data_IF_882889859814
#
_entry.id   IF_882889859814
#
_cell.length_a   1.000
_cell.length_b   1.000
_cell.length_c   1.000
_cell.angle_alpha   90.00
_cell.angle_beta   90.00
_cell.angle_gamma   90.00
#
_symmetry.space_group_name_H-M   'P 1'
#
loop_
_entity.id
_entity.type
_entity.pdbx_description
1 polymer ?
#
# COMPACT_ATOMS: atom_id res chain seq x y z
N UNK A 1 20.60 5.74 -6.34
CA UNK A 1 19.38 6.17 -5.60
C UNK A 1 18.46 5.43 -6.07
N UNK A 2 18.00 5.33 -7.40
CA UNK A 2 17.11 5.10 -8.33
C UNK A 2 16.50 3.18 -8.18
N UNK A 3 17.97 2.92 -8.72
CA UNK A 3 18.07 1.36 -8.89
C UNK A 3 17.52 0.80 -7.34
N UNK A 4 18.12 1.52 -6.18
CA UNK A 4 17.60 1.13 -5.23
C UNK A 4 15.94 1.08 -4.62
N UNK A 5 15.65 2.03 -5.06
CA UNK A 5 14.11 2.10 -4.85
C UNK A 5 13.40 1.41 -5.97
N UNK A 6 13.79 0.76 -6.93
CA UNK A 6 13.44 0.38 -7.60
C UNK A 6 13.38 -1.26 -7.19
N UNK A 7 14.61 -1.84 -6.51
CA UNK A 7 14.54 -3.38 -5.88
C UNK A 7 13.85 -3.45 -4.75
N UNK A 8 13.69 -1.99 -4.04
CA UNK A 8 13.12 -2.26 -2.68
C UNK A 8 11.04 -2.31 -3.23
N UNK A 9 10.71 -1.54 -3.87
CA UNK A 9 9.39 -1.76 -4.65
C UNK A 9 9.60 -3.50 -5.14
N UNK A 10 10.48 -4.00 -5.77
CA UNK A 10 10.05 -5.38 -6.61
C UNK A 10 10.14 -6.34 -5.22
N UNK A 11 11.11 -5.91 -3.93
CA UNK A 11 11.01 -7.22 -2.80
C UNK A 11 9.58 -6.65 -1.85
N UNK A 12 9.35 -5.46 -1.88
CA UNK A 12 7.93 -5.36 -1.25
C UNK A 12 7.16 -6.24 -1.20
N UNK A 13 6.28 -6.75 0.05
CA UNK A 13 5.05 -7.03 -0.27
C UNK A 13 3.88 -6.08 -0.12
N UNK A 14 3.94 -5.13 -0.17
CA UNK A 14 3.14 -4.10 0.02
C UNK A 14 3.63 -2.35 -0.29
N UNK A 15 2.84 -1.73 -1.02
CA UNK A 15 3.68 -0.08 -1.73
C UNK A 15 2.59 0.94 -0.94
N UNK A 16 3.16 1.60 -0.52
CA UNK A 16 2.38 3.13 -0.26
C UNK A 16 3.08 3.94 -0.76
N UNK A 17 2.20 5.13 -1.67
CA UNK A 17 2.63 5.85 -2.72
C UNK A 17 1.92 6.92 -1.80
N UNK A 18 2.75 7.96 -2.05
CA UNK A 18 2.32 9.25 -0.41
C UNK A 18 2.35 10.64 -1.96
N UNK A 19 1.27 11.23 -1.94
CA UNK A 19 1.76 12.04 -2.95
C UNK A 19 0.87 13.74 -2.12
N UNK A 20 1.70 14.56 -2.47
CA UNK A 20 0.78 15.76 -1.94
C UNK A 20 -0.02 16.35 -2.72
N UNK A 21 -0.93 16.71 -2.82
CA UNK A 21 -2.17 16.64 -3.75
C UNK A 21 -2.20 18.16 -3.38
N UNK A 22 -1.79 19.28 -2.54
CA UNK A 22 -1.38 21.12 -2.89
C UNK A 22 -0.84 21.12 -4.09
N UNK A 23 0.17 20.66 -4.85
CA UNK A 23 0.68 20.64 -5.48
C UNK A 23 -0.15 20.07 -6.88
N UNK A 24 -1.18 19.30 -6.65
CA UNK A 24 -2.11 18.63 -7.87
C UNK A 24 -1.09 17.54 -8.01
N UNK A 25 -1.25 16.33 -8.59
CA UNK A 25 -0.86 14.74 -9.43
C UNK A 25 -0.07 15.59 -10.31
N UNK A 26 1.45 15.15 -9.79
CA UNK A 26 2.74 15.50 -10.54
C UNK A 26 3.08 14.44 -11.83
N UNK A 27 3.90 14.50 -12.94
CA UNK A 27 4.05 13.53 -13.81
C UNK A 27 5.41 12.71 -13.23
N UNK A 28 5.71 12.75 -12.08
CA UNK A 28 6.48 11.98 -11.42
C UNK A 28 5.73 10.92 -10.42
N UNK A 29 4.92 11.39 -10.13
CA UNK A 29 3.81 10.26 -9.30
C UNK A 29 3.37 9.31 -10.26
N UNK A 30 3.10 9.86 -11.14
CA UNK A 30 2.47 9.17 -12.12
C UNK A 30 3.69 7.99 -12.61
N UNK A 31 4.93 8.24 -12.75
CA UNK A 31 5.60 7.52 -13.28
C UNK A 31 6.21 6.62 -12.28
N UNK A 32 6.01 6.81 -11.15
CA UNK A 32 6.04 6.46 -9.53
C UNK A 32 4.69 4.93 -9.23
N UNK A 33 3.52 5.86 -10.07
CA UNK A 33 2.62 4.77 -9.90
C UNK A 33 2.13 3.89 -10.79
N UNK A 34 2.38 4.17 -12.48
CA UNK A 34 3.27 3.14 -13.03
C UNK A 34 4.15 1.77 -13.31
N UNK A 35 5.02 2.44 -12.53
CA UNK A 35 6.51 1.33 -11.77
C UNK A 35 5.71 0.13 -11.19
N UNK A 36 4.99 0.98 -10.01
CA UNK A 36 3.92 -0.24 -8.97
C UNK A 36 3.36 -0.94 -9.33
N UNK A 37 2.41 -0.72 -10.59
CA UNK A 37 1.54 -1.08 -11.43
C UNK A 37 1.76 -2.04 -11.92
N UNK A 38 3.26 -1.90 -12.93
CA UNK A 38 3.47 -2.83 -14.24
C UNK A 38 4.21 -3.73 -13.19
N UNK A 39 4.40 -3.86 -11.82
CA UNK A 39 4.92 -4.64 -10.97
C UNK A 39 4.24 -5.33 -10.78
N UNK A 40 2.60 -5.37 -10.52
CA UNK A 40 1.26 -6.02 -9.89
C UNK A 40 1.37 -5.47 -8.52
N UNK A 41 2.30 -5.06 -7.75
CA UNK A 41 2.41 -4.88 -6.34
C UNK A 41 1.08 -4.53 -5.32
N UNK A 42 0.70 -5.29 -4.75
CA UNK A 42 -0.37 -4.45 -3.63
C UNK A 42 -0.08 -3.14 -2.88
N UNK A 43 -0.47 -2.46 -3.37
CA UNK A 43 -0.73 -0.99 -2.99
C UNK A 43 -1.53 0.05 -2.57
N UNK A 44 -1.19 1.11 -1.99
CA UNK A 44 -2.22 2.39 -1.46
C UNK A 44 -1.64 3.36 -2.27
N UNK A 45 -2.87 4.13 -3.03
CA UNK A 45 -2.50 5.34 -3.40
C UNK A 45 -2.74 6.59 -2.84
N UNK A 46 -2.27 7.15 -2.19
CA UNK A 46 -2.71 7.97 -1.05
C UNK A 46 -2.27 9.44 -1.70
N UNK A 47 -3.12 10.22 -0.92
CA UNK A 47 -3.23 11.68 -1.42
C UNK A 47 -3.40 12.46 -0.33
N UNK A 48 -1.92 12.85 0.49
CA UNK A 48 -1.88 13.64 1.72
C UNK A 48 -2.29 15.00 1.63
N UNK A 49 -2.46 15.85 2.08
CA UNK A 49 -2.69 17.36 2.38
C UNK A 49 -3.73 18.38 1.62
N UNK A 50 -4.98 17.09 1.99
CA UNK A 50 -6.42 16.95 1.77
C UNK A 50 -6.92 18.65 2.26
N UNK A 51 -6.61 18.88 3.46
CA UNK A 51 -6.20 20.33 3.88
C UNK A 51 -5.87 21.19 3.53
N UNK A 52 -5.25 21.45 2.33
CA UNK A 52 -5.10 22.50 1.20
C UNK A 52 -5.68 22.58 0.44
N UNK A 53 -6.65 21.73 -0.07
CA UNK A 53 -7.20 22.51 -1.93
C UNK A 53 -8.74 22.18 -0.97
N UNK A 54 -9.12 22.61 -1.92
CA UNK A 54 -10.79 23.31 -2.02
C UNK A 54 -11.77 21.78 -2.37
N UNK A 55 -12.60 21.35 -1.80
CA UNK A 55 -13.73 20.57 -1.82
C UNK A 55 -13.95 20.16 -3.19
N UNK A 56 -14.12 20.84 -4.56
CA UNK A 56 -13.84 20.78 -5.56
C UNK A 56 -12.95 20.15 -6.27
N UNK A 57 -12.03 20.51 -5.54
CA UNK A 57 -10.63 19.62 -6.39
C UNK A 57 -10.37 18.39 -6.16
N UNK A 58 -10.99 18.30 -4.25
CA UNK A 58 -10.67 16.85 -4.05
C UNK A 58 -11.76 16.00 -4.56
N UNK A 59 -12.97 16.43 -5.23
CA UNK A 59 -13.75 15.58 -5.80
C UNK A 59 -13.54 15.37 -7.19
N UNK A 60 -12.53 16.17 -8.04
CA UNK A 60 -12.35 15.49 -9.53
C UNK A 60 -10.70 14.67 -8.99
N UNK A 61 -9.73 14.50 -8.12
CA UNK A 61 -8.82 13.29 -7.97
C UNK A 61 -9.76 12.39 -7.09
N UNK A 62 -11.11 12.25 -6.61
CA UNK A 62 -12.12 11.00 -6.03
C UNK A 62 -12.10 10.36 -7.72
N UNK A 63 -12.69 11.24 -8.20
CA UNK A 63 -12.85 10.77 -9.67
C UNK A 63 -12.12 10.44 -10.66
N UNK A 64 -11.10 10.91 -10.72
CA UNK A 64 -9.85 10.56 -11.45
C UNK A 64 -9.45 8.97 -10.64
N UNK A 65 -9.19 8.77 -9.70
CA UNK A 65 -8.57 7.98 -8.78
C UNK A 65 -9.48 7.39 -7.60
N UNK A 66 -10.53 6.79 -7.72
CA UNK A 66 -11.48 6.60 -7.05
C UNK A 66 -10.75 5.58 -5.87
N UNK A 67 -9.61 4.86 -6.36
CA UNK A 67 -9.31 3.88 -5.06
C UNK A 67 -8.34 4.46 -4.10
N UNK A 68 -7.89 5.41 -4.41
CA UNK A 68 -6.88 6.75 -3.78
C UNK A 68 -7.64 7.18 -2.36
N UNK A 69 -6.97 7.07 -1.42
CA UNK A 69 -6.90 7.44 -0.02
C UNK A 69 -7.05 8.87 0.27
N UNK A 70 -7.75 9.72 0.35
CA UNK A 70 -7.81 11.08 0.64
C UNK A 70 -7.20 10.93 1.91
N UNK A 71 -5.97 11.61 2.28
CA UNK A 71 -5.69 11.65 3.98
C UNK A 71 -4.98 13.45 4.20
N UNK A 72 -4.99 13.92 5.68
CA UNK A 72 -4.47 14.65 6.09
C UNK A 72 -3.89 14.07 7.55
N UNK A 73 -2.14 14.06 6.90
CA UNK A 73 -1.59 13.75 8.25
C UNK A 73 -1.44 14.10 9.58
N UNK A 74 -1.41 15.81 9.36
CA UNK A 74 -1.25 16.91 10.03
C UNK A 74 -2.48 16.95 10.80
N UNK A 75 -4.36 16.74 10.40
CA UNK A 75 -5.22 16.65 10.97
C UNK A 75 -5.53 15.19 11.35
N UNK A 76 -4.57 14.40 11.62
CA UNK A 76 -4.88 12.45 11.67
C UNK A 76 -6.17 12.18 11.00
N UNK A 77 -6.38 13.05 9.81
CA UNK A 77 -7.58 12.54 8.79
C UNK A 77 -7.22 11.32 7.90
N UNK A 78 -7.94 10.06 7.84
CA UNK A 78 -7.29 9.11 6.75
C UNK A 78 -6.48 7.58 6.46
N UNK A 79 -5.68 8.02 7.88
CA UNK A 79 -5.14 7.15 8.78
C UNK A 79 -5.73 5.48 8.84
N UNK A 80 -7.01 6.18 9.26
CA UNK A 80 -7.90 4.41 9.72
C UNK A 80 -8.04 3.97 8.42
N UNK A 81 -8.51 4.50 7.12
CA UNK A 81 -8.47 4.18 5.96
C UNK A 81 -7.68 3.09 5.72
N UNK A 82 -6.24 3.79 5.53
CA UNK A 82 -4.97 3.28 5.67
C UNK A 82 -4.99 2.06 6.26
N UNK A 83 -4.98 1.87 7.19
CA UNK A 83 -4.91 0.81 8.21
C UNK A 83 -6.12 0.25 7.55
N UNK A 84 -7.09 0.22 7.24
CA UNK A 84 -8.10 -0.80 6.94
C UNK A 84 -7.89 -1.48 6.02
N UNK A 85 -7.16 -0.59 5.18
CA UNK A 85 -6.72 -1.52 3.45
C UNK A 85 -5.48 -2.25 3.62
N UNK A 86 -4.65 -2.08 4.70
CA UNK A 86 -3.12 -2.94 4.29
C UNK A 86 -4.07 -3.98 5.48
N UNK A 87 -4.68 -4.20 6.08
CA UNK A 87 -4.84 -5.10 6.94
C UNK A 87 -6.26 -6.01 6.05
N UNK A 88 -7.09 -5.48 5.23
CA UNK A 88 -7.90 -6.15 4.07
C UNK A 88 -6.88 -6.85 3.26
N UNK A 89 -5.39 -6.31 2.88
CA UNK A 89 -4.78 -6.98 1.85
C UNK A 89 -4.51 -8.48 3.08
N UNK A 90 -3.81 -7.68 3.65
CA UNK A 90 -2.79 -8.83 4.57
C UNK A 90 -4.05 -10.45 5.49
N UNK A 91 -4.82 -10.09 5.25
CA UNK A 91 -6.20 -10.63 5.68
C UNK A 91 -6.24 -11.77 4.27
N UNK A 92 -6.53 -10.81 3.42
CA UNK A 92 -7.33 -11.75 1.93
C UNK A 92 -6.40 -12.93 1.80
N UNK A 93 -5.13 -12.33 1.94
CA UNK A 93 -3.94 -13.40 2.15
C UNK A 93 -3.91 -14.62 3.04
N UNK A 94 -5.11 -14.52 3.21
CA UNK A 94 -4.89 -15.79 4.51
C UNK A 94 -6.21 -16.84 4.53
N UNK A 95 -7.17 -16.55 3.38
CA UNK A 95 -8.38 -17.16 3.26
C UNK A 95 -7.82 -18.66 2.31
N UNK A 96 -6.66 -18.69 2.16
CA UNK A 96 -6.57 -19.75 1.54
C UNK A 96 -5.14 -20.63 2.97
N UNK A 97 -5.49 -20.06 3.91
CA UNK A 97 -4.41 -20.72 5.17
C UNK A 97 -5.51 -21.21 6.14
N UNK A 98 -6.50 -20.68 6.06
CA UNK A 98 -7.74 -22.09 7.21
C UNK A 98 -7.40 -23.09 6.83
N UNK A 99 -6.85 -24.21 5.65
CA UNK A 99 -7.00 -25.30 5.62
C UNK A 99 -5.65 -25.59 5.61
N UNK A 100 -4.73 -25.26 5.91
CA UNK A 100 -3.41 -25.56 6.47
C UNK A 100 -2.52 -25.01 7.49
N UNK A 101 -2.64 -26.26 8.27
CA UNK A 101 -1.87 -26.33 9.71
C UNK A 101 -0.50 -25.75 9.61
N UNK A 102 -0.72 -24.57 10.35
CA UNK A 102 0.15 -23.65 10.34
C UNK A 102 1.37 -24.12 11.24
N UNK A 103 2.47 -24.62 10.56
CA UNK A 103 3.44 -25.44 11.33
C UNK A 103 4.53 -23.99 11.68
N UNK A 104 4.14 -23.15 12.95
CA UNK A 104 4.81 -21.92 13.20
C UNK A 104 6.38 -22.86 14.17
N UNK A 105 6.88 -23.40 13.32
CA UNK A 105 8.28 -23.62 14.36
C UNK A 105 9.47 -23.58 13.83
N UNK A 106 10.32 -23.27 12.89
CA UNK A 106 11.35 -23.95 12.36
C UNK A 106 12.45 -23.91 13.23
N UNK A 107 12.62 -24.48 14.08
CA UNK A 107 13.25 -25.00 15.42
C UNK A 107 13.34 -26.71 15.31
N UNK A 108 12.19 -27.14 15.43
CA UNK A 108 12.00 -28.67 15.38
C UNK A 108 12.14 -29.83 14.10
N UNK A 109 12.42 -29.63 13.49
CA UNK A 109 12.95 -30.43 12.24
C UNK A 109 13.52 -31.40 12.56
N UNK A 110 14.46 -31.34 13.27
CA UNK A 110 16.00 -32.03 13.64
C UNK A 110 15.46 -33.25 14.55
N UNK A 111 14.68 -33.55 15.31
CA UNK A 111 13.82 -34.84 16.22
C UNK A 111 13.11 -35.40 15.50
N UNK A 112 12.50 -35.47 14.38
CA UNK A 112 11.36 -36.02 13.99
C UNK A 112 11.87 -36.90 13.05
N UNK A 113 13.63 -37.25 12.32
CA UNK A 113 13.85 -38.41 11.34
C UNK A 113 14.37 -38.82 12.24
N UNK A 114 14.25 -39.39 13.34
CA UNK A 114 15.57 -40.52 13.88
C UNK A 114 14.91 -41.07 14.91
N UNK A 115 13.19 -41.78 14.86
CA UNK A 115 12.25 -42.45 16.11
C UNK A 115 12.18 -43.08 14.91
#
# INVERSE_FOLDING_TARGET
GVERSIKAISEADFVVILTDISQGFLPEDEVLLNKVLVRQKPHALCFNKTDLIKDNKADEFIKAYPNAILMSISEDIGIEKLEEHIFGIATENRQDIDNQVLITNARDDKQLKTA
#
